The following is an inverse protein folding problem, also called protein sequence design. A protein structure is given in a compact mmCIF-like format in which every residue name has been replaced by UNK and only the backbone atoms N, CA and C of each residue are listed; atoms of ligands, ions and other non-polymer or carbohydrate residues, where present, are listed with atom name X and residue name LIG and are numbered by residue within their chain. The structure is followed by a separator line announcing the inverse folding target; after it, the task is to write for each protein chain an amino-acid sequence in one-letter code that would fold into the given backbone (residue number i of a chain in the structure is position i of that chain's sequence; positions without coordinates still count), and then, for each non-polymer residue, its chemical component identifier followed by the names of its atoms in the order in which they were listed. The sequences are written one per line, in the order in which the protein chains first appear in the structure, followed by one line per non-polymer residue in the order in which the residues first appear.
data_IF_125145798514
#
_entry.id   IF_125145798514
#
_cell.length_a   1.000
_cell.length_b   1.000
_cell.length_c   1.000
_cell.angle_alpha   90.00
_cell.angle_beta   90.00
_cell.angle_gamma   90.00
#
_symmetry.space_group_name_H-M   'P 1'
#
loop_
_entity.id
_entity.type
_entity.pdbx_description
1 polymer ?
#
# COMPACT_ATOMS: atom_id res chain seq x y z
N UNK A 1 -38.58 9.55 -12.70
CA UNK A 1 -39.79 10.49 -12.80
C UNK A 1 -39.38 11.81 -11.29
N UNK A 2 -38.40 12.69 -12.00
CA UNK A 2 -38.04 14.16 -10.67
C UNK A 2 -37.19 13.63 -9.59
N UNK A 3 -35.91 13.83 -10.04
CA UNK A 3 -34.79 15.27 -9.70
C UNK A 3 -34.52 14.83 -8.10
N UNK A 4 -33.14 14.84 -7.98
CA UNK A 4 -32.30 15.72 -6.65
C UNK A 4 -30.97 15.53 -7.60
N UNK A 5 -30.28 16.26 -8.56
CA UNK A 5 -29.06 16.70 -8.24
C UNK A 5 -28.81 17.77 -7.18
N UNK A 6 -27.85 17.44 -6.41
CA UNK A 6 -26.89 18.36 -5.57
C UNK A 6 -25.86 17.90 -4.67
N UNK A 7 -24.80 18.43 -4.77
CA UNK A 7 -24.03 17.81 -4.16
C UNK A 7 -21.82 17.92 -4.18
N UNK A 8 -21.82 19.10 -4.98
CA UNK A 8 -20.80 19.60 -5.22
C UNK A 8 -19.98 20.55 -3.90
N UNK A 9 -19.32 20.35 -2.87
CA UNK A 9 -18.68 21.08 -2.20
C UNK A 9 -17.15 21.11 -2.66
N UNK A 10 -17.39 22.67 -2.80
CA UNK A 10 -15.57 22.64 -2.94
C UNK A 10 -15.14 23.00 -1.44
N UNK A 11 -13.76 22.53 -1.71
CA UNK A 11 -12.87 22.72 -0.07
C UNK A 11 -11.77 23.85 -0.82
N UNK A 12 -11.64 24.98 -0.79
CA UNK A 12 -10.79 26.09 -0.86
C UNK A 12 -10.58 26.61 0.38
N UNK A 13 -9.19 27.08 0.40
CA UNK A 13 -8.62 28.14 1.21
C UNK A 13 -8.24 27.81 2.95
N UNK A 14 -7.33 27.37 3.26
CA UNK A 14 -6.62 28.57 4.38
C UNK A 14 -5.15 28.75 3.66
N UNK A 15 -4.76 30.18 4.66
CA UNK A 15 -4.07 30.96 3.77
C UNK A 15 -2.86 30.77 4.00
N UNK A 16 -1.84 31.60 2.82
CA UNK A 16 -0.41 31.84 3.30
C UNK A 16 -0.04 33.18 3.85
N UNK A 17 0.60 32.70 4.77
CA UNK A 17 1.66 34.27 5.46
C UNK A 17 2.70 34.69 4.94
N UNK A 18 2.40 35.74 3.83
CA UNK A 18 3.04 36.40 3.25
C UNK A 18 3.15 38.11 4.46
N UNK A 19 3.98 38.09 5.37
CA UNK A 19 4.24 39.78 5.54
C UNK A 19 4.91 40.37 4.66
N UNK A 20 4.34 41.51 4.29
CA UNK A 20 5.17 42.74 3.88
C UNK A 20 5.53 43.73 4.10
N UNK A 21 7.19 44.02 4.20
CA UNK A 21 7.18 45.66 4.46
C UNK A 21 8.05 46.03 3.79
N UNK A 22 7.36 47.29 3.06
CA UNK A 22 8.30 48.06 1.57
C UNK A 22 8.02 49.29 2.73
N UNK A 23 9.38 50.29 2.25
CA UNK A 23 9.26 51.69 2.08
C UNK A 23 9.84 52.01 0.61
N UNK A 24 9.24 52.89 -0.12
CA UNK A 24 10.10 53.27 -1.28
C UNK A 24 10.84 54.81 -0.78
N UNK A 25 12.02 55.26 -1.18
CA UNK A 25 12.15 56.48 -1.85
C UNK A 25 13.11 56.81 -3.24
N UNK A 26 12.92 57.38 -3.98
CA UNK A 26 13.66 57.79 -5.48
C UNK A 26 14.42 58.33 -5.51
N UNK A 27 14.88 58.81 -6.87
CA UNK A 27 16.10 59.28 -7.79
C UNK A 27 16.94 60.00 -7.73
N UNK A 28 18.54 59.44 -8.28
CA UNK A 28 18.97 60.30 -9.28
C UNK A 28 19.98 59.98 -10.23
N UNK A 29 20.09 59.55 -11.81
CA UNK A 29 21.17 60.13 -12.84
C UNK A 29 22.33 59.65 -12.90
N UNK A 30 22.15 59.18 -14.07
CA UNK A 30 23.11 58.94 -15.25
C UNK A 30 24.78 59.40 -15.18
N UNK A 31 25.33 58.92 -16.83
CA UNK A 31 26.85 58.40 -17.49
C UNK A 31 27.45 57.82 -16.81
N UNK A 32 28.64 57.11 -17.92
CA UNK A 32 28.35 57.18 -19.20
C UNK A 32 28.64 55.84 -20.23
N UNK A 33 28.54 55.48 -21.08
CA UNK A 33 29.49 55.07 -22.55
C UNK A 33 30.51 54.27 -22.53
N UNK A 34 30.53 52.99 -23.59
CA UNK A 34 30.47 52.93 -24.97
C UNK A 34 31.68 52.51 -25.37
N UNK A 35 31.87 51.54 -25.92
CA UNK A 35 33.36 51.23 -26.82
C UNK A 35 32.79 49.96 -27.77
N UNK A 36 31.68 49.97 -29.00
CA UNK A 36 32.28 49.43 -29.98
C UNK A 36 33.27 48.35 -30.28
N UNK A 37 32.25 47.18 -31.03
CA UNK A 37 31.99 46.46 -32.27
C UNK A 37 33.17 46.65 -32.91
N UNK A 38 33.61 45.59 -33.52
CA UNK A 38 33.94 44.76 -34.65
C UNK A 38 34.50 43.46 -34.64
N UNK A 39 34.23 42.46 -35.10
CA UNK A 39 33.38 42.25 -36.47
C UNK A 39 32.43 40.93 -36.37
N UNK A 40 31.60 41.52 -37.04
CA UNK A 40 30.51 40.27 -37.80
C UNK A 40 31.55 39.91 -38.89
N UNK A 41 32.25 38.57 -39.21
CA UNK A 41 32.38 38.38 -40.12
C UNK A 41 32.93 36.52 -39.65
N UNK A 42 31.64 35.69 -39.44
CA UNK A 42 31.89 34.28 -39.68
C UNK A 42 30.88 33.63 -39.44
N UNK A 43 29.54 34.07 -40.01
CA UNK A 43 28.31 33.05 -40.00
C UNK A 43 29.04 31.78 -41.40
N UNK A 44 29.28 30.59 -40.85
CA UNK A 44 28.74 29.59 -41.53
C UNK A 44 28.22 28.53 -40.48
N UNK A 45 27.27 28.10 -40.43
CA UNK A 45 26.08 27.29 -39.82
C UNK A 45 26.43 26.08 -39.52
N UNK A 46 26.83 25.87 -38.06
CA UNK A 46 26.71 24.32 -37.91
C UNK A 46 25.77 24.54 -36.63
N UNK A 47 24.39 24.60 -36.49
CA UNK A 47 22.95 24.30 -36.22
C UNK A 47 22.97 22.81 -35.40
N UNK A 48 24.28 22.14 -35.16
CA UNK A 48 23.59 21.17 -34.45
C UNK A 48 23.35 21.38 -32.61
N UNK A 49 22.43 21.86 -32.14
CA UNK A 49 22.49 21.56 -31.19
C UNK A 49 22.30 20.04 -30.75
N UNK A 50 23.56 19.65 -30.59
CA UNK A 50 24.09 18.10 -30.27
C UNK A 50 23.22 17.84 -29.41
N UNK A 51 22.07 17.46 -28.80
CA UNK A 51 21.97 16.67 -27.95
C UNK A 51 22.79 15.52 -27.35
N UNK A 52 24.02 16.19 -26.64
CA UNK A 52 24.92 15.02 -25.85
C UNK A 52 24.07 14.61 -24.69
N UNK A 53 22.91 13.87 -24.96
CA UNK A 53 22.00 12.95 -23.56
C UNK A 53 23.45 12.14 -23.75
N UNK A 54 24.54 12.71 -22.71
CA UNK A 54 25.62 11.47 -22.33
C UNK A 54 25.54 10.66 -22.23
N UNK A 55 25.73 9.25 -22.51
CA UNK A 55 25.18 7.64 -22.15
C UNK A 55 26.21 7.64 -20.84
N UNK A 56 28.00 8.21 -20.82
CA UNK A 56 28.16 8.27 -20.14
C UNK A 56 28.27 8.95 -18.22
N UNK A 57 27.22 9.67 -18.55
CA UNK A 57 26.43 10.24 -17.19
C UNK A 57 25.04 9.66 -16.76
N UNK A 58 24.47 9.01 -18.13
CA UNK A 58 23.09 7.87 -17.30
C UNK A 58 24.32 6.71 -16.62
N UNK A 59 25.16 6.34 -17.51
CA UNK A 59 25.90 5.14 -16.51
C UNK A 59 26.19 4.95 -14.93
N UNK A 60 26.67 6.58 -15.54
CA UNK A 60 27.51 6.98 -13.85
C UNK A 60 26.27 6.90 -12.46
N UNK A 61 25.41 7.75 -13.31
CA UNK A 61 24.02 7.47 -12.52
C UNK A 61 23.49 6.02 -12.00
N UNK A 62 23.53 5.52 -12.82
CA UNK A 62 22.98 3.78 -12.50
C UNK A 62 24.12 3.34 -11.75
N UNK A 63 25.61 3.48 -11.96
CA UNK A 63 26.46 3.09 -11.34
C UNK A 63 26.56 3.38 -9.77
N UNK A 64 26.11 5.09 -9.70
CA UNK A 64 26.16 5.16 -7.96
C UNK A 64 24.72 4.65 -7.31
N UNK A 65 23.63 4.72 -8.23
CA UNK A 65 22.29 3.99 -7.33
C UNK A 65 23.23 2.28 -7.22
N UNK A 66 23.68 1.65 -7.59
CA UNK A 66 24.08 0.19 -7.45
C UNK A 66 25.11 0.15 -6.27
N UNK A 67 25.74 0.91 -6.67
CA UNK A 67 26.96 1.13 -4.96
C UNK A 67 26.33 1.93 -4.39
N UNK A 68 25.56 3.02 -4.01
CA UNK A 68 24.20 3.25 -2.63
C UNK A 68 23.82 2.07 -2.26
N UNK A 69 23.05 1.53 -3.13
CA UNK A 69 22.21 0.13 -2.52
C UNK A 69 22.79 -1.25 -1.62
N UNK A 70 24.18 -0.97 -2.55
CA UNK A 70 25.18 -2.26 -1.81
C UNK A 70 25.66 -1.48 -0.14
N UNK A 71 25.88 -0.46 -0.80
CA UNK A 71 25.91 0.79 1.30
C UNK A 71 25.19 -0.13 2.01
N UNK A 72 23.60 0.43 1.53
CA UNK A 72 22.26 0.16 2.37
C UNK A 72 22.48 -1.22 2.74
N UNK A 73 23.01 -2.33 1.73
CA UNK A 73 23.01 -3.68 2.18
C UNK A 73 23.71 -3.69 3.29
N UNK A 74 24.81 -3.72 3.34
CA UNK A 74 26.01 -3.15 4.83
C UNK A 74 25.58 -2.39 5.50
N UNK A 75 24.58 -1.86 5.63
CA UNK A 75 24.35 -0.95 6.98
C UNK A 75 24.80 0.51 6.78
N UNK A 76 25.77 0.36 5.85
CA UNK A 76 26.10 2.14 5.63
C UNK A 76 25.08 2.73 4.77
N UNK A 77 24.08 3.42 5.84
CA UNK A 77 23.27 4.34 5.26
C UNK A 77 23.66 5.66 5.24
N UNK A 78 24.87 6.42 6.20
CA UNK A 78 25.07 7.52 5.86
C UNK A 78 25.94 7.68 4.85
N UNK A 79 26.48 6.77 4.58
CA UNK A 79 27.35 6.35 2.78
C UNK A 79 26.71 6.58 1.73
N UNK A 80 25.87 5.61 1.96
CA UNK A 80 24.61 5.60 0.80
C UNK A 80 24.05 6.53 0.82
N UNK A 81 23.75 7.09 1.83
CA UNK A 81 22.55 8.51 1.49
C UNK A 81 23.63 9.53 0.80
N UNK A 82 25.07 9.38 0.91
CA UNK A 82 25.69 10.68 0.46
C UNK A 82 25.87 10.34 -1.23
N UNK A 83 26.11 9.46 -1.37
CA UNK A 83 25.79 8.56 -2.80
C UNK A 83 24.96 8.51 -3.59
N UNK A 84 23.48 8.49 -2.90
CA UNK A 84 22.47 8.61 -3.43
C UNK A 84 22.28 10.64 -3.97
N UNK A 85 22.98 11.31 -2.94
CA UNK A 85 22.70 12.53 -3.18
C UNK A 85 23.55 12.99 -4.44
N UNK A 86 24.81 12.63 -4.69
CA UNK A 86 25.51 12.67 -6.18
C UNK A 86 24.65 12.32 -6.74
N UNK A 87 24.01 11.01 -6.96
CA UNK A 87 23.22 10.70 -8.10
C UNK A 87 22.03 11.27 -8.62
N UNK A 88 21.23 12.01 -7.43
CA UNK A 88 20.65 12.94 -7.95
C UNK A 88 20.76 13.98 -8.04
N UNK A 89 21.78 14.82 -7.44
CA UNK A 89 22.31 15.91 -8.14
C UNK A 89 22.82 15.95 -9.73
N UNK A 90 23.31 14.90 -9.82
CA UNK A 90 23.47 14.72 -11.61
C UNK A 90 22.63 14.45 -12.34
N UNK A 91 21.84 13.59 -12.11
CA UNK A 91 20.03 13.98 -12.29
C UNK A 91 19.72 14.98 -13.03
N UNK A 92 19.54 16.09 -11.77
CA UNK A 92 19.13 17.28 -11.79
C UNK A 92 20.39 18.34 -12.96
N UNK A 93 21.31 18.22 -13.00
CA UNK A 93 21.74 19.18 -13.80
C UNK A 93 21.72 17.81 -15.15
N UNK A 94 21.44 16.74 -15.48
CA UNK A 94 21.50 16.31 -16.89
C UNK A 94 19.79 16.16 -17.30
N UNK A 95 19.30 16.43 -16.75
CA UNK A 95 17.81 16.26 -17.05
C UNK A 95 17.03 17.50 -16.60
N UNK A 96 17.50 18.46 -15.84
CA UNK A 96 16.76 19.22 -15.26
C UNK A 96 15.87 18.85 -13.98
N UNK A 97 15.54 20.45 -13.19
CA UNK A 97 14.76 20.30 -12.05
C UNK A 97 13.79 19.60 -11.71
N UNK A 98 12.66 19.33 -12.77
CA UNK A 98 11.26 18.66 -13.10
C UNK A 98 11.65 17.86 -13.33
N UNK A 99 12.63 16.92 -13.47
CA UNK A 99 13.00 15.62 -14.50
C UNK A 99 12.94 14.27 -13.81
N UNK A 100 11.79 12.91 -14.59
CA UNK A 100 11.72 11.87 -13.78
C UNK A 100 12.57 11.35 -13.08
N UNK A 101 13.92 11.57 -14.05
CA UNK A 101 14.77 10.75 -13.57
C UNK A 101 15.38 10.87 -12.38
N UNK A 102 15.10 11.74 -11.42
CA UNK A 102 15.40 11.93 -10.00
C UNK A 102 14.72 11.20 -9.26
N UNK A 103 13.47 10.50 -9.53
CA UNK A 103 12.97 9.59 -8.60
C UNK A 103 13.53 8.53 -7.73
N UNK A 104 13.97 7.53 -8.55
CA UNK A 104 15.08 6.50 -8.26
C UNK A 104 15.73 7.20 -6.99
N UNK A 105 16.67 8.14 -7.83
CA UNK A 105 17.58 8.72 -6.54
C UNK A 105 16.52 9.51 -5.48
N UNK A 106 15.79 9.81 -5.61
CA UNK A 106 15.67 10.63 -4.40
C UNK A 106 14.57 9.73 -3.44
N UNK A 107 14.33 8.81 -4.05
CA UNK A 107 13.75 7.53 -2.79
C UNK A 107 14.86 6.92 -2.40
N UNK A 108 15.81 6.61 -2.80
CA UNK A 108 16.80 6.33 -2.10
C UNK A 108 17.47 7.13 -1.15
N UNK A 109 17.50 8.32 -1.28
CA UNK A 109 17.85 9.15 -0.58
C UNK A 109 16.87 9.50 0.87
N UNK A 110 15.50 9.42 0.45
CA UNK A 110 14.76 9.10 1.64
C UNK A 110 14.60 7.97 2.15
N UNK A 111 14.59 6.88 1.63
CA UNK A 111 15.41 5.70 2.34
C UNK A 111 16.34 5.34 3.24
N UNK A 112 17.24 5.86 3.31
CA UNK A 112 18.84 6.03 3.85
C UNK A 112 18.65 6.75 4.75
N UNK A 113 17.65 8.03 4.88
CA UNK A 113 17.80 9.33 5.97
C UNK A 113 16.33 7.90 6.59
N UNK A 114 15.51 7.79 6.11
CA UNK A 114 14.34 6.80 7.42
C UNK A 114 15.16 5.56 8.22
N UNK A 115 16.27 5.00 7.33
CA UNK A 115 16.87 4.09 7.76
C UNK A 115 17.69 4.48 9.19
N UNK A 116 18.05 5.58 9.22
CA UNK A 116 19.34 6.78 9.74
C UNK A 116 18.22 7.83 10.75
N UNK A 117 16.76 7.05 11.01
CA UNK A 117 15.80 7.87 12.11
C UNK A 117 16.07 9.38 11.85
N UNK A 118 16.56 9.72 10.79
CA UNK A 118 16.54 11.46 10.11
C UNK A 118 15.19 12.00 9.75
N UNK A 119 13.89 11.90 10.59
CA UNK A 119 12.83 12.30 10.02
C UNK A 119 12.31 13.43 9.39
N UNK A 120 12.74 14.49 9.88
CA UNK A 120 12.85 15.48 9.39
C UNK A 120 13.30 16.16 7.62
N UNK A 121 14.59 15.18 7.60
CA UNK A 121 15.44 15.43 6.46
C UNK A 121 14.55 14.35 5.56
N UNK A 122 14.16 13.24 5.41
CA UNK A 122 13.20 12.54 4.99
C UNK A 122 11.60 13.39 4.62
N UNK A 123 11.11 14.03 5.55
CA UNK A 123 10.03 14.88 5.54
C UNK A 123 10.36 15.83 4.29
N UNK A 124 11.59 16.17 3.93
CA UNK A 124 11.47 17.49 3.23
C UNK A 124 12.09 16.57 1.73
N UNK A 125 12.29 15.67 1.71
CA UNK A 125 12.94 14.70 0.85
C UNK A 125 11.37 14.29 -0.07
N UNK A 126 10.14 14.21 0.84
CA UNK A 126 9.06 13.73 0.58
C UNK A 126 8.39 14.75 -0.04
N UNK A 127 8.34 15.93 0.25
CA UNK A 127 8.05 17.15 0.17
C UNK A 127 8.55 17.59 -1.46
N UNK A 128 9.74 16.77 -1.42
CA UNK A 128 10.32 17.51 -2.59
C UNK A 128 9.85 16.37 -4.09
N UNK A 129 9.93 14.76 -3.64
CA UNK A 129 9.11 14.22 -4.79
C UNK A 129 7.75 14.01 -4.89
N UNK A 130 6.97 14.90 -4.18
CA UNK A 130 5.80 15.34 -4.01
C UNK A 130 5.49 16.35 -5.22
N UNK A 131 5.89 17.37 -5.11
CA UNK A 131 6.51 18.64 -5.89
C UNK A 131 7.03 18.30 -7.22
N UNK A 132 7.61 17.22 -7.49
CA UNK A 132 8.33 16.89 -8.96
C UNK A 132 7.08 15.91 -9.03
N UNK A 133 6.42 15.30 -8.32
CA UNK A 133 5.76 14.29 -8.98
C UNK A 133 4.51 15.40 -9.88
N UNK A 134 3.99 16.37 -9.07
CA UNK A 134 3.17 17.01 -9.58
C UNK A 134 3.35 18.07 -10.76
N UNK A 135 4.49 18.10 -11.24
CA UNK A 135 4.91 18.95 -11.83
C UNK A 135 4.82 17.87 -12.97
N UNK A 136 5.08 16.93 -13.35
CA UNK A 136 4.82 15.63 -14.20
C UNK A 136 3.55 15.74 -14.85
N UNK A 137 2.69 15.72 -13.56
CA UNK A 137 1.33 15.52 -14.19
C UNK A 137 0.79 16.14 -15.33
N UNK A 138 1.01 17.74 -15.88
CA UNK A 138 0.44 17.58 -17.11
C UNK A 138 1.16 17.36 -18.01
N UNK A 139 2.41 17.22 -17.67
CA UNK A 139 3.03 16.94 -19.10
C UNK A 139 2.97 14.78 -19.54
N UNK A 140 3.40 14.47 -18.82
CA UNK A 140 2.77 12.94 -18.81
C UNK A 140 2.30 12.04 -17.35
N UNK A 141 0.76 11.89 -18.17
CA UNK A 141 -0.08 11.37 -17.17
C UNK A 141 0.03 10.26 -16.31
N UNK A 142 0.62 9.22 -17.52
CA UNK A 142 0.88 7.89 -16.78
C UNK A 142 2.31 7.96 -16.17
N UNK A 143 3.13 8.71 -16.26
CA UNK A 143 4.27 9.29 -15.13
C UNK A 143 4.09 9.31 -14.33
N UNK A 144 3.25 10.50 -14.08
CA UNK A 144 2.66 10.67 -12.82
C UNK A 144 2.12 9.99 -11.84
N UNK A 145 1.19 8.86 -12.12
CA UNK A 145 0.81 7.89 -11.97
C UNK A 145 1.56 7.08 -11.19
N UNK A 146 2.72 6.53 -12.12
CA UNK A 146 4.11 5.95 -11.77
C UNK A 146 4.78 6.29 -10.21
N UNK A 147 4.83 7.30 -10.56
CA UNK A 147 5.38 8.41 -9.32
C UNK A 147 4.74 8.38 -8.16
N UNK A 148 3.76 8.63 -8.23
CA UNK A 148 2.73 8.30 -7.36
C UNK A 148 2.71 7.33 -6.61
N UNK A 149 2.68 6.04 -7.45
CA UNK A 149 2.84 4.76 -6.68
C UNK A 149 4.26 4.91 -6.23
N UNK A 150 5.12 4.49 -6.49
CA UNK A 150 6.69 4.91 -5.82
C UNK A 150 6.89 5.51 -4.57
N UNK A 151 5.92 6.55 -4.59
CA UNK A 151 5.55 7.43 -3.18
C UNK A 151 5.41 6.72 -2.15
N UNK A 152 4.00 6.67 -2.61
CA UNK A 152 3.10 5.41 -2.45
C UNK A 152 3.64 4.42 -1.23
N UNK A 153 4.42 3.75 -2.41
CA UNK A 153 5.34 2.47 -1.15
C UNK A 153 6.42 2.86 -0.09
N UNK A 154 6.84 3.74 -0.36
CA UNK A 154 7.98 4.64 0.40
C UNK A 154 7.34 4.69 1.50
N UNK A 155 6.06 5.50 0.95
CA UNK A 155 5.26 5.92 2.53
C UNK A 155 4.69 4.96 3.62
N UNK A 156 4.47 3.56 2.74
CA UNK A 156 4.05 2.02 3.20
C UNK A 156 5.16 1.75 4.54
N UNK A 157 6.22 1.75 3.69
CA UNK A 157 7.63 1.29 4.52
C UNK A 157 8.22 1.73 5.62
N UNK A 158 7.95 3.58 5.46
CA UNK A 158 8.30 4.46 6.72
C UNK A 158 6.57 3.76 7.34
N UNK A 159 5.58 3.52 7.14
CA UNK A 159 4.74 2.93 8.29
C UNK A 159 4.81 2.00 8.85
N UNK A 160 5.95 1.24 7.94
CA UNK A 160 5.92 -0.52 8.89
C UNK A 160 6.78 -0.19 9.56
N UNK A 161 7.57 0.88 10.09
CA UNK A 161 8.65 0.54 11.27
C UNK A 161 8.30 0.58 12.71
N UNK A 162 8.33 -0.04 13.48
CA UNK A 162 7.96 -0.54 14.85
C UNK A 162 7.97 1.07 15.92
N UNK A 163 9.50 1.30 15.50
CA UNK A 163 9.90 2.35 16.44
C UNK A 163 9.68 3.78 16.12
N UNK A 164 9.15 3.79 14.83
CA UNK A 164 8.87 5.12 13.70
C UNK A 164 7.44 5.93 14.56
N UNK A 165 7.33 6.67 15.43
CA UNK A 165 6.38 8.12 16.04
C UNK A 165 5.46 8.54 14.86
N UNK A 166 6.27 8.55 13.89
CA UNK A 166 5.27 9.01 12.69
C UNK A 166 4.52 7.95 11.85
N UNK A 167 4.08 6.75 12.24
CA UNK A 167 4.00 5.74 11.25
C UNK A 167 2.41 5.75 10.82
N UNK A 168 1.70 5.88 11.59
CA UNK A 168 0.48 6.09 11.20
C UNK A 168 0.23 7.63 11.06
N UNK A 169 0.85 8.60 10.92
CA UNK A 169 0.65 9.54 9.87
C UNK A 169 1.51 9.16 7.78
N UNK A 170 2.33 8.21 8.35
CA UNK A 170 2.54 8.03 6.55
C UNK A 170 1.59 6.75 6.22
N UNK A 171 1.30 6.18 6.57
CA UNK A 171 -0.18 5.27 6.40
C UNK A 171 -1.28 6.49 5.80
N UNK A 172 -1.86 7.55 6.54
CA UNK A 172 -2.38 8.29 6.00
C UNK A 172 -2.01 9.20 4.75
N UNK A 173 -0.84 9.73 4.74
CA UNK A 173 -0.39 10.13 3.67
C UNK A 173 -0.30 8.59 2.11
N UNK A 174 0.30 7.87 2.46
CA UNK A 174 0.03 6.87 1.54
C UNK A 174 -1.61 6.44 0.86
N UNK A 175 -2.61 6.53 1.81
CA UNK A 175 -3.63 6.58 1.35
C UNK A 175 -4.17 7.95 0.95
N UNK A 176 -3.91 9.01 0.93
CA UNK A 176 -4.38 10.61 0.52
C UNK A 176 -3.61 10.83 -0.71
N UNK A 177 -2.45 10.00 -0.87
CA UNK A 177 -1.83 9.75 -2.70
C UNK A 177 -2.85 9.25 -3.20
N UNK A 178 -2.75 7.86 -3.10
CA UNK A 178 -4.15 7.07 -3.75
C UNK A 178 -5.50 7.88 -4.22
N UNK A 179 -6.17 8.42 -3.00
CA UNK A 179 -6.95 9.04 -3.43
C UNK A 179 -7.17 10.96 -4.76
N UNK A 180 -5.68 11.13 -4.30
CA UNK A 180 -5.26 11.76 -5.22
C UNK A 180 -5.10 11.59 -6.76
N UNK A 181 -4.45 10.16 -6.71
CA UNK A 181 -4.90 9.53 -8.26
C UNK A 181 -6.14 9.27 -8.64
N UNK A 182 -7.26 8.83 -7.41
CA UNK A 182 -8.15 8.40 -8.45
C UNK A 182 -8.88 9.89 -9.25
N UNK A 183 -8.96 11.36 -8.13
CA UNK A 183 -9.36 12.50 -8.60
C UNK A 183 -8.26 12.89 -9.93
N UNK A 184 -7.07 12.28 -10.25
CA UNK A 184 -5.93 12.51 -11.52
C UNK A 184 -6.68 11.72 -12.65
N UNK A 185 -7.58 10.30 -12.58
CA UNK A 185 -8.02 9.73 -13.53
C UNK A 185 -9.26 9.72 -13.42
N UNK A 186 -9.77 10.54 -12.50
CA UNK A 186 -11.21 10.88 -12.65
C UNK A 186 -11.63 12.04 -14.07
N UNK A 187 -10.45 13.20 -13.87
CA UNK A 187 -10.33 14.32 -14.43
C UNK A 187 -10.00 13.74 -15.94
N UNK A 188 -9.04 13.07 -16.09
CA UNK A 188 -8.08 12.50 -17.33
C UNK A 188 -9.03 11.53 -18.13
N UNK A 189 -8.97 10.24 -17.62
CA UNK A 189 -9.77 9.39 -18.14
C UNK A 189 -11.35 8.96 -17.30
N UNK A 190 -12.12 9.58 -16.83
CA UNK A 190 -12.82 10.06 -16.75
C UNK A 190 -13.50 8.62 -15.64
N UNK A 191 -14.48 9.23 -14.80
CA UNK A 191 -15.57 8.32 -13.64
C UNK A 191 -15.40 6.76 -13.70
N UNK A 192 -15.59 6.27 -14.84
CA UNK A 192 -15.58 4.75 -14.96
C UNK A 192 -14.78 4.36 -15.24
N UNK A 193 -13.07 4.68 -15.51
CA UNK A 193 -12.40 3.86 -16.44
C UNK A 193 -11.55 3.28 -15.60
N UNK A 194 -11.35 1.86 -15.64
CA UNK A 194 -10.66 0.38 -15.23
C UNK A 194 -9.23 1.36 -14.50
N UNK A 195 -8.69 1.86 -14.97
CA UNK A 195 -7.67 2.32 -14.79
C UNK A 195 -7.95 2.51 -13.13
N UNK A 196 -8.97 3.26 -12.47
CA UNK A 196 -8.97 3.87 -11.37
C UNK A 196 -9.29 2.32 -10.13
N UNK A 197 -9.04 1.27 -10.78
CA UNK A 197 -9.46 -0.52 -10.05
C UNK A 197 -8.08 -0.15 -8.87
N UNK A 198 -7.04 -0.43 -9.09
CA UNK A 198 -5.66 -0.44 -8.45
C UNK A 198 -5.71 0.29 -7.07
N UNK A 199 -6.01 1.77 -7.75
CA UNK A 199 -5.75 3.00 -6.73
C UNK A 199 -7.13 2.64 -5.93
N UNK A 200 -8.30 2.55 -6.31
CA UNK A 200 -9.20 2.26 -5.29
C UNK A 200 -9.31 0.73 -4.33
N UNK A 201 -8.53 0.00 -4.61
CA UNK A 201 -8.13 -1.06 -3.91
C UNK A 201 -7.14 -0.92 -2.88
N UNK A 202 -6.57 0.14 -3.15
CA UNK A 202 -4.95 0.55 -2.72
C UNK A 202 -6.02 1.04 -1.09
N UNK A 203 -6.89 1.70 -1.57
CA UNK A 203 -7.77 2.75 -0.47
C UNK A 203 -7.96 1.81 0.62
N UNK A 204 -8.60 1.08 -0.30
CA UNK A 204 -9.65 -0.89 0.83
C UNK A 204 -8.59 -1.16 1.47
N UNK A 205 -7.14 -1.59 1.25
CA UNK A 205 -6.02 -1.94 2.09
C UNK A 205 -6.19 -0.83 3.05
N UNK A 206 -5.77 0.33 2.64
CA UNK A 206 -5.39 1.08 3.95
C UNK A 206 -6.38 1.32 5.17
N UNK A 207 -7.92 1.48 4.57
CA UNK A 207 -8.69 1.48 5.39
C UNK A 207 -8.60 -0.11 6.61
N UNK A 208 -8.34 -0.99 6.00
CA UNK A 208 -8.01 -2.68 6.33
C UNK A 208 -6.70 -2.40 7.33
N UNK A 209 -5.72 -1.86 7.23
CA UNK A 209 -4.22 -1.64 7.67
C UNK A 209 -4.56 -0.63 9.20
N UNK A 210 -5.34 0.40 9.02
CA UNK A 210 -6.31 1.00 9.81
C UNK A 210 -6.50 0.38 11.44
N UNK A 211 -7.29 -0.36 10.26
CA UNK A 211 -8.41 -1.60 11.38
C UNK A 211 -7.36 -3.07 12.24
N UNK A 212 -6.16 -2.71 11.20
CA UNK A 212 -5.11 -4.07 11.93
C UNK A 212 -4.39 -3.23 13.11
N UNK A 213 -4.29 -2.16 13.20
CA UNK A 213 -4.07 -1.04 14.08
C UNK A 213 -4.49 -1.37 15.30
N UNK A 214 -5.82 -1.65 15.59
CA UNK A 214 -6.70 -1.99 16.55
C UNK A 214 -6.46 -3.46 17.52
N UNK A 215 -6.11 -4.43 16.22
CA UNK A 215 -5.75 -5.70 17.29
C UNK A 215 -4.25 -5.92 17.57
N UNK A 216 -3.92 -4.73 17.44
CA UNK A 216 -1.92 -4.63 18.17
C UNK A 216 -2.04 -4.91 19.51
N UNK A 217 -2.27 -6.14 20.17
CA UNK A 217 -1.63 -6.10 21.86
C UNK A 217 -1.33 -4.88 22.03
N UNK A 218 -1.80 -4.10 23.01
CA UNK A 218 -1.13 -3.05 23.87
C UNK A 218 0.03 -3.84 24.01
N UNK A 219 1.35 -3.84 24.41
CA UNK A 219 2.77 -4.21 24.88
C UNK A 219 1.40 -4.40 26.95
N UNK A 220 1.40 -5.26 26.47
CA UNK A 220 0.55 -6.06 27.89
C UNK A 220 1.17 -5.10 28.85
N UNK A 221 0.87 -4.82 29.68
CA UNK A 221 0.76 -3.96 31.50
C UNK A 221 0.99 -2.74 31.44
N UNK A 222 2.23 -2.42 30.75
CA UNK A 222 2.40 -1.39 31.34
C UNK A 222 2.18 0.51 31.16
N UNK A 223 0.49 0.76 31.01
CA UNK A 223 -0.41 1.45 30.91
C UNK A 223 -1.73 1.04 31.53
N UNK A 224 -2.16 0.50 32.52
CA UNK A 224 -2.80 -0.16 33.48
C UNK A 224 -3.59 0.66 34.50
N UNK A 225 -2.06 1.96 34.59
CA UNK A 225 -2.40 2.73 35.78
C UNK A 225 -2.70 3.94 35.90
N UNK A 226 -3.45 4.66 34.55
CA UNK A 226 -3.73 5.84 34.52
C UNK A 226 -5.06 5.89 33.79
N UNK A 227 -5.70 6.71 34.94
CA UNK A 227 -7.24 7.67 34.66
C UNK A 227 -8.15 7.10 34.14
N UNK A 228 -9.59 7.20 34.43
CA UNK A 228 -10.74 7.71 34.18
C UNK A 228 -11.88 6.81 33.16
N UNK A 229 -13.37 6.63 33.68
CA UNK A 229 -14.09 6.13 32.99
C UNK A 229 -14.26 6.27 31.88
N UNK A 230 -14.09 7.70 31.92
CA UNK A 230 -14.78 8.79 30.57
C UNK A 230 -13.56 8.62 29.45
N UNK A 231 -12.35 8.81 29.75
CA UNK A 231 -11.32 8.26 28.24
C UNK A 231 -11.75 6.85 27.98
N UNK A 232 -11.58 6.16 28.37
CA UNK A 232 -12.24 4.55 28.36
C UNK A 232 -13.48 4.64 27.25
N UNK A 233 -14.90 5.55 27.57
CA UNK A 233 -15.49 5.51 27.14
C UNK A 233 -15.15 6.41 25.58
N UNK A 234 -14.36 7.24 25.64
CA UNK A 234 -13.97 8.61 24.17
C UNK A 234 -13.03 7.27 23.48
N UNK A 235 -12.45 6.60 24.07
CA UNK A 235 -11.66 5.63 23.17
C UNK A 235 -12.28 4.73 22.40
N UNK A 236 -12.92 3.78 23.18
CA UNK A 236 -13.59 2.63 22.97
C UNK A 236 -14.98 3.32 21.52
N UNK A 237 -15.35 4.35 22.08
CA UNK A 237 -16.36 4.91 20.84
C UNK A 237 -15.38 5.39 19.21
N UNK A 238 -14.14 6.23 19.66
CA UNK A 238 -13.54 6.38 18.39
C UNK A 238 -13.23 5.18 18.04
N UNK A 239 -12.63 4.08 18.44
CA UNK A 239 -12.37 2.52 17.94
C UNK A 239 -13.94 2.25 17.53
N UNK A 240 -14.96 2.28 17.65
CA UNK A 240 -15.99 1.73 16.93
C UNK A 240 -16.68 2.98 16.03
N UNK A 241 -16.57 4.02 15.73
CA UNK A 241 -16.42 5.30 14.87
C UNK A 241 -15.29 4.82 13.69
N UNK A 242 -14.18 4.48 13.88
CA UNK A 242 -13.42 4.10 12.99
C UNK A 242 -13.57 2.91 12.04
N UNK A 243 -14.29 1.92 12.98
CA UNK A 243 -14.29 0.47 12.10
C UNK A 243 -15.52 0.65 11.34
N UNK A 244 -16.31 1.40 12.03
CA UNK A 244 -17.65 1.42 11.16
C UNK A 244 -17.55 2.60 10.03
N UNK A 245 -16.82 3.74 9.76
CA UNK A 245 -16.64 4.61 8.80
C UNK A 245 -15.29 3.89 7.82
N UNK A 246 -14.75 2.95 8.60
CA UNK A 246 -13.84 1.74 7.27
C UNK A 246 -14.40 0.87 6.52
N UNK A 247 -15.29 0.05 7.11
CA UNK A 247 -16.19 -0.78 6.68
C UNK A 247 -16.79 0.29 5.78
N UNK A 248 -18.08 0.93 5.82
CA UNK A 248 -18.60 1.59 4.91
C UNK A 248 -17.81 1.75 3.62
N UNK A 249 -16.50 2.62 3.54
CA UNK A 249 -16.07 3.37 2.64
C UNK A 249 -15.13 2.01 1.76
N UNK A 250 -15.17 0.97 2.64
CA UNK A 250 -14.05 0.09 2.14
C UNK A 250 -15.28 -0.72 0.96
N UNK A 251 -16.25 -0.79 1.33
CA UNK A 251 -17.83 -1.76 0.90
C UNK A 251 -18.26 -0.72 -0.38
N UNK A 252 -17.66 0.64 0.06
CA UNK A 252 -18.53 1.74 -0.91
C UNK A 252 -17.36 1.65 -2.53
N UNK A 253 -15.95 1.63 -2.18
CA UNK A 253 -15.16 1.81 -2.81
C UNK A 253 -15.34 -0.13 -3.51
N UNK A 254 -15.27 -0.79 -3.36
CA UNK A 254 -15.99 -1.82 -3.68
C UNK A 254 -16.56 -2.47 -4.44
N UNK A 255 -17.85 -1.74 -4.29
CA UNK A 255 -18.79 -1.62 -5.13
C UNK A 255 -18.54 -0.89 -6.50
N UNK A 256 -18.00 0.18 -6.33
CA UNK A 256 -17.51 0.95 -7.29
C UNK A 256 -16.48 0.37 -8.11
N UNK A 257 -15.48 -0.41 -7.87
CA UNK A 257 -15.01 -1.28 -8.48
C UNK A 257 -15.87 -2.15 -9.55
N UNK A 258 -16.94 -2.98 -8.50
CA UNK A 258 -17.73 -3.73 -9.39
C UNK A 258 -18.18 -3.14 -10.70
N UNK A 259 -19.39 -1.76 -10.10
CA UNK A 259 -19.91 -1.05 -11.33
C UNK A 259 -18.37 -0.55 -12.30
N UNK A 260 -17.32 -0.65 -11.73
CA UNK A 260 -16.52 0.18 -13.31
C UNK A 260 -16.50 -1.23 -14.21
N UNK A 261 -16.23 -2.50 -13.46
CA UNK A 261 -15.96 -3.26 -14.37
C UNK A 261 -17.47 -4.08 -15.12
N UNK A 262 -18.59 -3.87 -14.87
CA UNK A 262 -19.72 -3.65 -15.00
C UNK A 262 -20.27 -2.94 -16.45
N UNK A 263 -20.01 -1.71 -16.57
CA UNK A 263 -19.72 -1.03 -17.47
C UNK A 263 -18.44 -1.24 -18.43
N UNK A 264 -17.62 -0.99 -18.16
CA UNK A 264 -16.59 -1.57 -18.94
C UNK A 264 -16.43 -2.65 -20.69
N UNK A 265 -17.28 -1.81 -21.42
CA UNK A 265 -17.37 -2.69 -23.03
C UNK A 265 -15.77 -3.54 -23.33
N UNK A 266 -14.52 -3.20 -23.00
CA UNK A 266 -13.32 -4.01 -22.98
C UNK A 266 -12.70 -4.75 -22.04
N UNK A 267 -13.67 -4.96 -20.81
CA UNK A 267 -13.31 -5.98 -20.01
C UNK A 267 -13.20 -7.54 -20.09
N UNK A 268 -12.98 -8.05 -19.47
CA UNK A 268 -13.46 -9.63 -19.26
C UNK A 268 -14.75 -9.91 -19.03
N UNK A 269 -15.65 -10.49 -19.05
CA UNK A 269 -16.91 -10.48 -18.86
C UNK A 269 -17.34 -10.64 -17.77
N UNK A 270 -15.85 -11.88 -17.03
CA UNK A 270 -15.99 -11.96 -15.91
C UNK A 270 -15.13 -10.83 -14.21
N UNK A 271 -15.02 -10.03 -15.31
CA UNK A 271 -14.16 -8.76 -13.91
C UNK A 271 -15.40 -8.31 -13.31
N UNK A 272 -16.36 -8.11 -13.55
CA UNK A 272 -17.24 -7.41 -12.59
C UNK A 272 -17.71 -8.57 -10.95
N UNK A 273 -18.20 -9.96 -11.76
CA UNK A 273 -18.11 -11.26 -11.00
C UNK A 273 -16.83 -11.42 -10.12
N UNK A 274 -15.34 -11.15 -10.79
CA UNK A 274 -14.32 -10.91 -9.92
C UNK A 274 -14.23 -9.94 -8.66
N UNK A 275 -14.72 -9.21 -9.32
CA UNK A 275 -14.59 -7.24 -8.62
C UNK A 275 -15.37 -7.72 -6.65
N UNK A 276 -16.55 -8.57 -7.30
CA UNK A 276 -17.77 -8.75 -6.48
C UNK A 276 -17.17 -10.39 -5.28
N UNK A 277 -15.94 -10.74 -5.66
CA UNK A 277 -16.03 -11.76 -4.70
C UNK A 277 -14.87 -11.10 -3.53
N UNK A 278 -14.20 -10.23 -4.00
CA UNK A 278 -13.76 -8.77 -2.90
C UNK A 278 -14.41 -8.10 -2.53
N UNK A 279 -15.38 -8.02 -2.65
CA UNK A 279 -16.45 -7.42 -2.19
C UNK A 279 -17.03 -8.55 -0.55
N UNK A 280 -17.34 -9.64 -1.23
CA UNK A 280 -17.42 -10.89 -0.12
C UNK A 280 -16.47 -11.13 1.06
N UNK A 281 -15.57 -11.24 0.68
CA UNK A 281 -14.13 -11.20 1.51
C UNK A 281 -14.52 -10.24 2.33
N UNK A 282 -14.81 -8.62 2.21
CA UNK A 282 -14.83 -7.79 2.42
C UNK A 282 -16.03 -7.88 3.57
N UNK A 283 -17.12 -8.10 3.35
CA UNK A 283 -17.97 -8.57 3.96
C UNK A 283 -17.63 -9.62 5.14
N UNK A 284 -16.73 -10.58 4.79
CA UNK A 284 -15.66 -11.34 5.76
C UNK A 284 -15.37 -10.98 6.59
N UNK A 285 -14.49 -9.76 6.40
CA UNK A 285 -13.24 -9.03 6.89
C UNK A 285 -13.82 -8.83 8.27
N UNK A 286 -15.43 -8.45 8.30
CA UNK A 286 -16.14 -7.35 9.37
C UNK A 286 -17.01 -8.44 10.18
N UNK A 287 -17.03 -9.62 9.76
CA UNK A 287 -17.63 -10.47 10.90
C UNK A 287 -19.57 -10.55 9.86
N UNK A 288 -19.64 -10.21 9.03
CA UNK A 288 -20.87 -10.21 8.12
C UNK A 288 -20.93 -11.54 7.27
N UNK A 289 -20.73 -12.82 7.69
CA UNK A 289 -20.71 -13.66 7.28
C UNK A 289 -21.83 -14.40 6.25
N UNK A 290 -23.22 -14.26 6.96
CA UNK A 290 -24.47 -14.48 5.84
C UNK A 290 -24.29 -13.46 4.37
N UNK A 291 -23.77 -12.74 4.72
CA UNK A 291 -24.19 -11.38 3.72
C UNK A 291 -22.21 -12.11 3.09
N UNK A 292 -21.81 -12.18 3.45
CA UNK A 292 -20.16 -12.63 2.53
C UNK A 292 -20.81 -14.35 1.87
N UNK A 293 -21.50 -14.80 2.28
CA UNK A 293 -21.61 -16.17 1.96
C UNK A 293 -22.80 -16.22 0.52
N UNK A 294 -23.60 -14.93 1.02
CA UNK A 294 -24.67 -14.97 -0.33
C UNK A 294 -23.77 -14.45 -1.49
N UNK A 295 -22.91 -13.25 -1.32
CA UNK A 295 -22.03 -12.73 -2.34
C UNK A 295 -21.16 -13.70 -2.73
N UNK A 296 -20.92 -14.85 -2.18
CA UNK A 296 -20.12 -16.11 -2.71
C UNK A 296 -21.11 -16.76 -3.89
N UNK A 297 -22.08 -17.61 -3.30
CA UNK A 297 -22.80 -17.86 -3.97
C UNK A 297 -23.31 -17.24 -5.33
N UNK A 298 -23.37 -15.66 -4.89
CA UNK A 298 -23.93 -14.92 -6.10
C UNK A 298 -22.70 -14.95 -7.18
N UNK A 299 -21.25 -15.10 -6.72
CA UNK A 299 -20.36 -15.01 -7.55
C UNK A 299 -20.25 -16.13 -8.32
N UNK A 300 -20.78 -17.15 -7.86
CA UNK A 300 -20.54 -18.53 -8.25
C UNK A 300 -21.60 -18.67 -9.65
N UNK A 301 -22.55 -18.29 -9.35
CA UNK A 301 -23.65 -18.12 -10.27
C UNK A 301 -23.53 -17.26 -11.41
N UNK A 302 -23.37 -16.32 -11.00
CA UNK A 302 -22.74 -15.05 -11.95
C UNK A 302 -21.36 -15.48 -13.17
N UNK A 303 -20.44 -16.54 -12.37
CA UNK A 303 -19.28 -17.05 -13.30
C UNK A 303 -20.39 -18.15 -14.41
N UNK A 304 -20.77 -19.33 -14.34
CA UNK A 304 -21.84 -20.09 -14.76
C UNK A 304 -23.10 -19.51 -15.78
N UNK A 305 -23.47 -18.42 -14.99
CA UNK A 305 -24.25 -17.67 -16.41
C UNK A 305 -23.41 -16.88 -17.22
N UNK A 306 -22.08 -16.86 -17.04
CA UNK A 306 -20.99 -16.16 -18.26
C UNK A 306 -20.31 -17.31 -19.21
N UNK A 307 -20.74 -18.79 -18.62
CA UNK A 307 -20.21 -19.58 -19.43
C UNK A 307 -18.90 -20.33 -18.94
N UNK A 308 -19.10 -19.96 -17.71
CA UNK A 308 -17.48 -20.39 -17.04
C UNK A 308 -17.99 -22.01 -16.33
N UNK A 309 -17.47 -22.88 -16.73
CA UNK A 309 -17.31 -24.64 -16.51
C UNK A 309 -17.63 -24.76 -15.18
N UNK A 310 -19.04 -25.54 -14.36
CA UNK A 310 -18.78 -25.99 -13.05
C UNK A 310 -17.35 -26.08 -11.87
N UNK A 311 -16.49 -27.28 -13.05
CA UNK A 311 -15.42 -27.64 -12.78
C UNK A 311 -14.06 -26.46 -12.35
N UNK A 312 -13.97 -25.17 -13.32
CA UNK A 312 -13.09 -24.10 -13.23
C UNK A 312 -14.03 -23.04 -12.14
N UNK A 313 -15.08 -22.90 -12.39
CA UNK A 313 -15.62 -21.85 -11.49
C UNK A 313 -15.60 -22.43 -10.00
N UNK A 314 -15.75 -23.76 -9.42
CA UNK A 314 -15.15 -23.99 -8.35
C UNK A 314 -13.59 -23.98 -7.76
N UNK A 315 -12.80 -24.54 -9.21
CA UNK A 315 -10.92 -24.29 -8.76
C UNK A 315 -10.84 -23.19 -8.34
N UNK A 316 -11.81 -22.04 -8.62
CA UNK A 316 -11.21 -20.80 -7.83
C UNK A 316 -11.39 -20.38 -6.44
N UNK A 317 -12.31 -21.69 -6.05
CA UNK A 317 -13.19 -21.06 -4.36
C UNK A 317 -12.47 -22.85 -3.79
N UNK A 318 -11.65 -23.77 -4.24
CA UNK A 318 -11.51 -25.05 -3.79
C UNK A 318 -10.48 -24.64 -2.67
N UNK A 319 -9.80 -23.82 -2.70
CA UNK A 319 -8.23 -23.94 -1.98
C UNK A 319 -8.79 -22.37 -0.60
N UNK A 320 -8.67 -22.68 0.48
CA UNK A 320 -8.67 -21.08 1.63
C UNK A 320 -7.26 -20.46 1.20
N UNK A 321 -8.19 -19.01 1.46
CA UNK A 321 -7.45 -17.55 1.02
C UNK A 321 -7.17 -16.99 2.37
N UNK A 322 -5.75 -16.32 2.30
CA UNK A 322 -5.64 -15.26 3.79
C UNK A 322 -6.46 -13.37 2.94
N UNK A 323 -6.77 -13.22 3.64
CA UNK A 323 -7.77 -12.16 3.57
C UNK A 323 -7.03 -10.91 4.52
N UNK A 324 -7.01 -9.67 3.75
CA UNK A 324 -7.56 -9.62 2.71
C UNK A 324 -6.39 -10.14 1.53
N UNK A 325 -6.23 -10.33 0.64
CA UNK A 325 -6.03 -10.27 -0.81
C UNK A 325 -4.60 -9.20 -0.76
N UNK A 326 -3.30 -9.44 -1.44
CA UNK A 326 -2.80 -8.30 -1.75
C UNK A 326 -2.94 -7.22 -2.72
N UNK A 327 -3.21 -7.99 -3.32
CA UNK A 327 -4.20 -7.67 -5.24
C UNK A 327 -5.41 -8.09 -6.15
N UNK A 328 -5.74 -7.30 -6.20
CA UNK A 328 -6.76 -8.24 -6.96
C UNK A 328 -6.69 -8.63 -8.23
N UNK A 329 -7.43 -9.87 -8.85
CA UNK A 329 -7.60 -10.43 -9.89
C UNK A 329 -9.03 -9.49 -10.90
N UNK A 330 -8.75 -9.39 -12.04
CA UNK A 330 -9.64 -8.97 -12.40
C UNK A 330 -10.05 -9.70 -13.57
N UNK A 331 -9.61 -10.74 -13.93
CA UNK A 331 -9.59 -11.67 -15.42
C UNK A 331 -9.44 -13.09 -14.75
N UNK A 332 -9.89 -13.83 -15.29
CA UNK A 332 -9.74 -15.43 -14.65
C UNK A 332 -8.12 -16.46 -15.03
N UNK A 333 -7.46 -15.58 -15.94
CA UNK A 333 -6.02 -15.91 -16.16
C UNK A 333 -4.89 -15.63 -14.71
N UNK A 334 -5.16 -14.26 -14.51
CA UNK A 334 -5.06 -13.78 -13.44
C UNK A 334 -5.55 -14.42 -12.02
N UNK A 335 -6.45 -14.71 -11.79
CA UNK A 335 -6.61 -15.44 -10.56
C UNK A 335 -6.43 -16.80 -10.31
N UNK A 336 -6.55 -17.66 -11.61
CA UNK A 336 -5.87 -18.94 -11.52
C UNK A 336 -4.09 -18.51 -11.54
N UNK A 337 -3.66 -17.65 -11.54
CA UNK A 337 -2.00 -17.51 -12.01
C UNK A 337 -2.27 -16.99 -10.14
N UNK A 338 -2.87 -16.32 -9.36
CA UNK A 338 -2.98 -16.32 -7.85
C UNK A 338 -2.93 -17.77 -7.20
N UNK A 339 -3.82 -18.08 -7.25
CA UNK A 339 -4.33 -19.69 -6.74
C UNK A 339 -2.98 -20.48 -6.92
N UNK A 340 -1.88 -20.37 -8.01
CA UNK A 340 -0.99 -21.44 -7.79
C UNK A 340 -0.43 -22.02 -6.45
N UNK A 341 -0.24 -20.59 -5.58
CA UNK A 341 0.86 -20.75 -4.78
C UNK A 341 0.11 -21.69 -3.54
N UNK A 342 1.21 -23.05 -3.11
CA UNK A 342 1.02 -23.90 -2.57
C UNK A 342 2.17 -24.00 -1.52
N UNK A 343 2.00 -24.47 -0.27
CA UNK A 343 1.23 -24.32 0.50
C UNK A 343 0.58 -22.75 0.79
N UNK A 344 -0.09 -22.44 1.64
CA UNK A 344 -0.57 -21.04 1.40
C UNK A 344 0.59 -20.21 2.28
N UNK A 345 1.37 -19.04 1.38
CA UNK A 345 1.74 -17.86 2.05
C UNK A 345 1.76 -16.89 2.51
N UNK A 346 1.66 -16.99 3.38
CA UNK A 346 1.27 -15.36 4.14
C UNK A 346 3.02 -14.49 4.91
N UNK A 347 3.56 -13.83 4.25
CA UNK A 347 4.41 -12.77 4.53
C UNK A 347 4.03 -11.57 5.51
N UNK A 348 4.41 -12.18 6.36
CA UNK A 348 3.80 -11.03 8.06
C UNK A 348 4.63 -9.88 7.35
N UNK A 349 3.49 -8.14 7.12
CA UNK A 349 4.30 -7.14 6.77
C UNK A 349 4.76 -6.15 8.05
N UNK A 350 4.68 -6.29 8.88
CA UNK A 350 4.98 -5.88 10.02
C UNK A 350 4.44 -6.03 11.65
N UNK A 351 5.50 -6.05 12.57
CA UNK A 351 4.21 -6.32 13.71
C UNK A 351 3.37 -4.88 14.68
N UNK A 352 3.69 -3.84 13.45
CA UNK A 352 2.37 -2.65 13.85
C UNK A 352 1.62 -3.34 13.09
N UNK A 353 1.16 -3.76 12.24
CA UNK A 353 -0.15 -4.46 11.60
C UNK A 353 -0.45 -5.66 11.36
N UNK A 354 -0.83 -6.21 13.13
CA UNK A 354 -1.03 -7.67 13.13
C UNK A 354 -1.49 -7.95 11.90
N UNK A 355 -1.66 -9.43 11.45
CA UNK A 355 -2.84 -10.04 10.79
C UNK A 355 -2.39 -9.33 9.49
N UNK A 356 -1.91 -8.87 8.79
CA UNK A 356 -1.70 -8.18 7.67
C UNK A 356 -0.56 -8.42 6.60
N UNK A 357 -1.09 -8.74 5.56
CA UNK A 357 0.04 -9.98 4.59
C UNK A 357 1.16 -8.20 4.07
N UNK A 358 1.97 -8.56 3.97
CA UNK A 358 3.01 -7.59 3.14
C UNK A 358 2.62 -7.05 1.52
N UNK A 359 2.15 -5.79 1.81
CA UNK A 359 1.40 -5.15 0.57
C UNK A 359 1.41 -5.29 -0.84
N UNK A 360 2.68 -5.29 -0.66
CA UNK A 360 3.05 -5.84 -2.35
C UNK A 360 4.55 -6.25 -2.50
N UNK A 361 5.23 -7.45 -2.76
CA UNK A 361 6.43 -8.19 -2.55
C UNK A 361 7.64 -7.26 -2.57
N UNK A 362 7.85 -5.85 -3.49
CA UNK A 362 8.96 -5.28 -3.25
C UNK A 362 8.88 -4.40 -2.09
N UNK A 363 8.19 -4.15 -0.86
CA UNK A 363 7.84 -3.76 0.10
C UNK A 363 8.84 -4.81 0.55
N UNK A 364 8.69 -5.84 0.92
CA UNK A 364 9.71 -6.70 1.25
C UNK A 364 11.05 -6.38 1.97
N UNK A 365 11.73 -6.03 3.12
CA UNK A 365 12.93 -5.98 3.27
C UNK A 365 13.66 -7.05 3.17
N UNK A 366 14.70 -7.40 2.24
CA UNK A 366 15.46 -8.31 2.01
C UNK A 366 15.21 -9.50 2.07
N UNK A 367 14.70 -10.31 0.68
CA UNK A 367 13.98 -12.04 1.07
C UNK A 367 15.05 -12.70 1.79
N UNK A 368 16.00 -12.49 1.85
CA UNK A 368 17.50 -13.41 2.53
C UNK A 368 17.09 -13.87 3.94
N UNK A 369 16.44 -13.00 4.98
CA UNK A 369 16.02 -12.68 6.05
C UNK A 369 14.86 -13.60 6.27
N UNK A 370 13.73 -13.47 5.57
CA UNK A 370 12.38 -13.67 5.30
C UNK A 370 11.94 -15.37 5.05
N UNK A 371 13.19 -15.90 4.30
CA UNK A 371 13.10 -17.42 4.58
C UNK A 371 13.81 -17.85 5.44
N UNK A 372 14.72 -17.23 6.52
CA UNK A 372 15.46 -17.68 7.73
C UNK A 372 14.24 -17.76 9.11
N UNK A 373 13.62 -17.01 9.20
CA UNK A 373 11.75 -17.06 10.05
C UNK A 373 11.08 -17.30 9.50
N UNK A 374 10.97 -18.89 9.43
CA UNK A 374 9.61 -19.28 9.05
C UNK A 374 8.74 -20.07 9.83
N UNK A 375 7.74 -20.55 9.96
CA UNK A 375 6.94 -21.49 10.74
C UNK A 375 5.69 -21.77 9.49
N UNK A 376 5.87 -23.64 9.77
CA UNK A 376 5.12 -24.02 8.84
C UNK A 376 3.25 -24.58 9.89
N UNK A 377 2.38 -24.20 9.46
CA UNK A 377 1.53 -24.29 10.42
C UNK A 377 0.22 -25.46 9.68
N UNK A 378 -0.16 -26.33 10.96
CA UNK A 378 -1.52 -27.09 10.67
C UNK A 378 -2.92 -26.87 11.11
N UNK A 379 -3.62 -26.53 10.40
CA UNK A 379 -4.99 -26.15 11.09
C UNK A 379 -6.18 -26.97 9.79
N UNK A 380 -7.37 -27.02 10.61
CA UNK A 380 -8.79 -27.03 9.93
C UNK A 380 -9.42 -25.83 10.07
N UNK A 381 -10.02 -25.65 9.06
CA UNK A 381 -10.92 -24.92 8.80
C UNK A 381 -12.25 -25.10 8.35
N UNK A 382 -13.22 -24.29 9.50
CA UNK A 382 -14.59 -24.86 9.59
C UNK A 382 -15.43 -24.00 9.30
N UNK A 383 -16.68 -24.05 8.33
CA UNK A 383 -17.44 -22.75 8.21
C UNK A 383 -18.07 -22.73 9.57
N UNK A 384 -18.28 -21.22 10.04
CA UNK A 384 -19.29 -20.62 10.92
C UNK A 384 -20.56 -21.01 10.62
N UNK A 385 -21.44 -21.65 10.39
CA UNK A 385 -22.83 -21.56 10.10
C UNK A 385 -23.59 -20.78 11.08
N UNK A 386 -24.39 -20.13 10.64
CA UNK A 386 -24.93 -18.58 11.73
C UNK A 386 -26.01 -19.48 12.31
N UNK A 387 -25.16 -19.64 13.14
CA UNK A 387 -26.17 -19.78 14.94
C UNK A 387 -26.16 -18.14 15.21
N UNK A 388 -27.32 -18.44 15.71
CA UNK A 388 -27.69 -16.92 16.58
C UNK A 388 -26.72 -16.54 17.72
N UNK A 389 -26.10 -15.77 17.45
CA UNK A 389 -25.17 -15.21 18.23
C UNK A 389 -25.22 -13.53 18.37
N UNK A 390 -26.51 -13.11 18.96
CA UNK A 390 -26.85 -11.97 19.64
C UNK A 390 -26.95 -12.02 21.01
N UNK A 391 -25.78 -12.54 21.82
CA UNK A 391 -25.12 -11.70 23.20
C UNK A 391 -23.84 -11.78 23.47
N UNK A 392 -23.39 -10.16 23.50
CA UNK A 392 -22.59 -9.73 23.74
C UNK A 392 -21.73 -9.99 24.37
N UNK A 393 -20.53 -10.05 23.92
CA UNK A 393 -18.96 -9.63 24.21
C UNK A 393 -18.11 -8.88 23.17
N UNK A 394 -17.11 -8.63 23.91
CA UNK A 394 -16.03 -6.85 23.00
C UNK A 394 -14.71 -8.21 22.31
N UNK A 395 -15.21 -8.82 21.81
CA UNK A 395 -14.52 -9.44 21.05
C UNK A 395 -14.69 -9.54 19.70
N UNK A 396 -14.36 -8.76 18.33
CA UNK A 396 -14.64 -8.86 16.92
C UNK A 396 -13.95 -10.31 16.90
N UNK A 397 -14.59 -11.53 16.77
CA UNK A 397 -13.81 -12.67 15.64
C UNK A 397 -14.19 -12.20 14.38
N UNK A 398 -12.88 -12.10 13.90
CA UNK A 398 -13.25 -11.29 11.98
C UNK A 398 -13.00 -13.18 11.74
N UNK A 399 -13.66 -13.89 10.99
CA UNK A 399 -13.45 -14.47 10.20
C UNK A 399 -14.04 -15.98 10.57
N UNK A 400 -13.62 -16.90 9.87
CA UNK A 400 -13.86 -18.42 10.58
C UNK A 400 -13.34 -19.15 11.55
N UNK A 401 -13.50 -19.89 12.24
CA UNK A 401 -12.95 -20.49 13.41
C UNK A 401 -11.83 -21.89 13.07
N UNK A 402 -10.51 -21.21 12.96
CA UNK A 402 -9.57 -22.24 13.06
C UNK A 402 -9.95 -23.17 14.20
N UNK A 403 -9.67 -24.26 13.73
CA UNK A 403 -9.61 -25.48 14.55
C UNK A 403 -8.30 -26.42 14.48
N UNK A 404 -8.00 -27.15 15.85
CA UNK A 404 -6.76 -28.00 15.94
C UNK A 404 -5.28 -27.04 15.36
N UNK A 405 -5.03 -25.94 15.25
CA UNK A 405 -4.56 -25.32 14.91
C UNK A 405 -2.89 -25.79 15.64
N UNK A 406 -1.70 -26.03 15.15
CA UNK A 406 -0.59 -26.83 15.45
C UNK A 406 0.73 -26.00 14.69
N UNK A 407 1.62 -26.22 15.10
CA UNK A 407 2.86 -25.97 14.39
C UNK A 407 3.69 -26.75 14.11
N UNK A 408 3.61 -27.36 13.01
CA UNK A 408 4.51 -28.52 12.48
C UNK A 408 5.92 -28.37 11.92
N UNK A 409 6.76 -27.19 11.66
CA UNK A 409 7.58 -26.86 11.84
C UNK A 409 7.73 -25.37 12.36
N UNK A 410 9.32 -24.99 12.62
CA UNK A 410 9.30 -23.53 13.17
C UNK A 410 11.50 -23.38 12.76
N UNK A 411 11.68 -21.82 12.28
CA UNK A 411 13.10 -21.77 11.58
C UNK A 411 13.07 -20.30 12.16
N UNK A 412 14.19 -20.42 12.87
CA UNK A 412 14.77 -21.03 13.96
C UNK A 412 14.30 -21.94 14.78
N UNK A 413 14.49 -23.12 15.04
CA UNK A 413 13.62 -23.85 16.10
C UNK A 413 13.50 -23.42 17.65
N UNK A 414 12.89 -22.32 17.91
CA UNK A 414 12.91 -21.24 18.99
C UNK A 414 11.37 -21.34 19.12
N UNK A 415 11.18 -21.87 20.50
CA UNK A 415 9.92 -22.29 20.88
C UNK A 415 8.99 -20.68 21.89
N UNK A 416 9.59 -19.57 21.61
CA UNK A 416 9.25 -18.30 21.50
C UNK A 416 8.18 -17.43 19.78
N UNK A 417 9.24 -17.97 19.22
CA UNK A 417 8.77 -18.30 17.53
C UNK A 417 7.62 -18.70 17.57
N UNK A 418 7.25 -20.11 17.84
CA UNK A 418 6.24 -21.26 17.62
C UNK A 418 5.24 -20.43 18.75
N UNK A 419 5.37 -19.84 19.75
CA UNK A 419 4.09 -18.91 20.33
C UNK A 419 3.92 -17.81 19.68
N UNK A 420 4.86 -17.10 19.13
CA UNK A 420 3.97 -15.89 18.01
C UNK A 420 3.54 -16.67 16.98
N UNK A 421 4.08 -17.73 16.27
CA UNK A 421 3.26 -17.91 14.98
C UNK A 421 2.03 -18.52 15.47
N UNK A 422 1.85 -19.36 16.49
CA UNK A 422 0.42 -19.52 16.60
C UNK A 422 -0.56 -18.29 17.29
N UNK A 423 0.21 -17.37 17.43
CA UNK A 423 -0.66 -16.08 17.95
C UNK A 423 -1.03 -15.31 16.75
N UNK A 424 -0.13 -14.88 15.70
CA UNK A 424 -0.20 -14.39 14.69
C UNK A 424 -1.42 -15.32 13.72
N UNK A 425 -1.16 -16.20 13.20
CA UNK A 425 -1.89 -17.29 12.64
C UNK A 425 -3.17 -17.52 13.14
N UNK A 426 -3.61 -17.29 14.51
CA UNK A 426 -4.73 -17.28 14.98
C UNK A 426 -5.39 -15.68 14.78
N UNK A 427 -4.84 -14.26 14.71
CA UNK A 427 -5.23 -13.53 14.34
C UNK A 427 -5.62 -13.33 12.38
N UNK A 428 -5.09 -14.31 11.74
CA UNK A 428 -5.73 -13.99 10.79
C UNK A 428 -6.73 -14.77 9.89
N UNK A 429 -7.62 -13.86 9.06
CA UNK A 429 -8.83 -13.94 8.57
C UNK A 429 -8.70 -14.57 7.21
N UNK A 430 -9.29 -16.05 7.09
CA UNK A 430 -9.58 -16.91 5.61
C UNK A 430 -10.16 -17.56 5.13
N UNK A 431 -10.87 -16.91 3.77
CA UNK A 431 -11.92 -17.50 2.73
C UNK A 431 -11.63 -18.86 2.96
N UNK A 432 -12.79 -19.37 3.10
CA UNK A 432 -12.83 -20.83 3.39
C UNK A 432 -12.93 -21.17 1.80
N UNK A 433 -12.44 -22.59 1.73
CA UNK A 433 -13.19 -23.34 0.47
C UNK A 433 -14.32 -23.47 0.42
N UNK A 434 -15.15 -23.53 -0.99
CA UNK A 434 -16.25 -23.27 -1.34
C UNK A 434 -16.54 -24.40 -2.55
N UNK A 435 -17.71 -25.27 -2.60
CA UNK A 435 -18.12 -26.06 -3.49
C UNK A 435 -19.44 -25.76 -3.36
N UNK A 436 -19.43 -25.46 -5.07
CA UNK A 436 -21.05 -25.01 -5.84
C UNK A 436 -21.39 -23.79 -5.30
N UNK A 437 -20.36 -22.76 -4.85
CA UNK A 437 -20.93 -21.54 -3.81
C UNK A 437 -21.07 -21.91 -2.77
N UNK A 438 -20.97 -22.93 -1.71
CA UNK A 438 -21.40 -22.85 -0.96
C UNK A 438 -19.94 -24.04 0.40
N UNK A 439 -19.85 -23.32 1.77
CA UNK A 439 -19.13 -23.18 2.27
C UNK A 439 -18.49 -24.69 2.90
N UNK A 440 -17.39 -25.20 2.15
CA UNK A 440 -16.82 -26.55 2.88
C UNK A 440 -16.07 -26.79 3.88
N UNK A 441 -15.96 -27.81 4.79
CA UNK A 441 -15.22 -28.02 5.80
C UNK A 441 -13.80 -28.34 5.18
N UNK A 442 -12.60 -27.83 5.30
CA UNK A 442 -11.18 -28.20 5.23
C UNK A 442 -10.26 -28.74 6.42
N UNK A 443 -10.34 -29.80 5.86
CA UNK A 443 -8.88 -30.66 6.79
C UNK A 443 -8.03 -30.44 6.63
N UNK A 444 -6.70 -29.95 7.57
CA UNK A 444 -5.22 -30.08 7.13
C UNK A 444 -4.44 -29.19 6.28
N UNK A 445 -5.31 -27.72 6.12
CA UNK A 445 -5.03 -26.56 5.62
C UNK A 445 -3.40 -26.51 5.86
N UNK A 446 -2.08 -26.37 5.51
CA UNK A 446 -1.04 -25.91 5.64
C UNK A 446 -0.63 -24.63 5.45
N UNK A 447 -0.23 -23.71 6.27
CA UNK A 447 0.26 -22.38 5.87
C UNK A 447 1.63 -22.23 6.27
N UNK A 448 2.52 -21.57 5.57
CA UNK A 448 3.62 -21.07 5.37
C UNK A 448 3.36 -19.76 6.46
N UNK A 449 3.85 -19.49 7.63
CA UNK A 449 3.84 -18.01 7.89
C UNK A 449 5.94 -17.33 7.84
N UNK A 450 5.90 -16.52 7.22
CA UNK A 450 7.49 -15.59 7.50
C UNK A 450 7.18 -14.88 8.26
N UNK A 451 8.00 -14.37 9.03
CA UNK A 451 8.08 -13.67 9.90
C UNK A 451 8.88 -12.43 9.32
N UNK A 452 8.33 -11.02 9.97
CA UNK A 452 8.79 -9.78 9.81
C UNK A 452 10.33 -9.77 10.12
N UNK A 453 11.55 -9.06 9.62
CA UNK A 453 12.90 -9.05 10.30
C UNK A 453 12.86 -8.28 11.00
N UNK A 454 12.26 -7.59 12.21
CA UNK A 454 11.90 -7.35 13.20
C UNK A 454 11.53 -8.37 14.38
N UNK A 455 11.03 -9.65 13.93
CA UNK A 455 11.35 -10.69 15.05
C UNK A 455 12.44 -11.10 15.41
N UNK A 456 13.77 -10.58 14.49
CA UNK A 456 14.98 -11.07 15.20
C UNK A 456 15.26 -9.97 16.18
N UNK A 457 14.60 -9.16 16.63
CA UNK A 457 15.22 -8.59 17.81
C UNK A 457 14.73 -8.80 19.52
N UNK A 458 13.70 -9.76 18.73
CA UNK A 458 13.00 -10.42 20.04
C UNK A 458 14.11 -11.43 20.70
N UNK A 459 14.28 -12.73 19.64
CA UNK A 459 14.98 -13.61 19.60
C UNK A 459 16.49 -13.26 19.81
N UNK A 460 17.29 -12.01 20.03
CA UNK A 460 18.57 -11.82 20.11
C UNK A 460 18.55 -10.97 21.32
N UNK A 461 17.44 -10.73 22.31
CA UNK A 461 17.47 -9.79 23.36
C UNK A 461 18.02 -10.56 24.72
N UNK A 462 18.06 -11.67 24.64
CA UNK A 462 18.21 -12.60 25.67
C UNK A 462 19.84 -13.64 25.58
N UNK A 463 20.59 -13.69 25.23
CA UNK A 463 21.84 -14.06 25.06
C UNK A 463 22.74 -13.29 25.63
#
# INVERSE_FOLDING_TARGET
MGILKTGVLMFSNFPLLISTFIPALIPTRALALLALVTASAFAQESTEQASYNNIYEQVRTEQLLELGQQQMFERDFAGAEKTFLEALQIAKVNYGLSAPQQRNALRYVIESQLAQEKWEQAGSQLSYFEWLNDEIYTRDFYDYLLGTEQLSDILLRASANADNSNSTRYLLAAKNLNWRAVSGIEATLGENHVELTPWLYNIVLAHYYQISLLKRPSMFNDVVTAEGEDEWRGRTLAKGESLRISYRIGKDLLQRIVDIYAAAEDSPLESSALARLYLADWELLFGLESASLALYQQVYEELLDLGVSPARANALFQHPRVLPVPTIATSLPQMEIQLRERPIRFEAWTPNYPATALPKPQLAVTSETAERFKSTLRFNLVPLLPEVLMTNQRSIKLGFNLRNLEVISVSPEEEQLREQALYEVSLLQLRPALENGLPIVTENVELEYLFTPQSEALSLREN
#
